data_IF_701526065944
#
_entry.id   IF_701526065944
#
_cell.length_a   1.000
_cell.length_b   1.000
_cell.length_c   1.000
_cell.angle_alpha   90.00
_cell.angle_beta   90.00
_cell.angle_gamma   90.00
#
_symmetry.space_group_name_H-M   'P 1'
#
loop_
_entity.id
_entity.type
_entity.pdbx_description
1 polymer ?
#
# COMPACT_ATOMS: atom_id res chain seq x y z
N UNK A 1 11.27 7.56 16.78
CA UNK A 1 10.01 8.04 14.93
C UNK A 1 10.68 9.09 14.76
N UNK A 2 10.80 10.32 15.48
CA UNK A 2 11.40 11.58 15.10
C UNK A 2 12.57 11.40 13.77
N UNK A 3 13.87 10.96 14.26
CA UNK A 3 14.48 10.11 13.40
C UNK A 3 14.35 9.44 12.11
N UNK A 4 13.49 8.75 12.06
CA UNK A 4 12.96 7.96 11.30
C UNK A 4 12.12 8.39 9.69
N UNK A 5 11.03 9.52 10.53
CA UNK A 5 10.28 10.34 9.69
C UNK A 5 11.30 11.34 9.43
N UNK A 6 12.44 11.57 9.69
CA UNK A 6 13.42 12.98 8.97
C UNK A 6 14.14 12.11 7.75
N UNK A 7 14.51 11.01 8.20
CA UNK A 7 14.86 10.17 6.70
C UNK A 7 14.16 10.01 5.79
N UNK A 8 12.76 9.72 5.98
CA UNK A 8 12.09 9.69 4.80
C UNK A 8 11.67 10.88 4.14
N UNK A 9 11.21 12.09 5.28
CA UNK A 9 10.97 13.28 4.47
C UNK A 9 11.99 13.92 4.05
N UNK A 10 13.06 13.96 4.43
CA UNK A 10 14.27 14.75 3.81
C UNK A 10 15.47 14.23 2.79
N UNK A 11 15.13 12.68 2.83
CA UNK A 11 16.04 12.17 1.61
C UNK A 11 15.68 12.80 0.31
N UNK A 12 16.18 12.71 -1.26
CA UNK A 12 15.51 13.33 -2.08
C UNK A 12 15.42 11.74 -2.49
N UNK A 13 14.18 11.59 -3.43
CA UNK A 13 13.87 10.49 -4.47
C UNK A 13 14.47 10.59 -5.81
N UNK A 14 14.59 8.93 -6.07
CA UNK A 14 15.06 9.19 -7.47
C UNK A 14 13.60 8.85 -8.85
N UNK A 15 12.28 8.70 -7.75
CA UNK A 15 11.53 8.70 -8.90
C UNK A 15 10.23 8.63 -7.46
N UNK A 16 9.40 8.67 -7.60
CA UNK A 16 7.75 9.29 -6.94
C UNK A 16 7.29 7.85 -6.06
N UNK A 17 7.55 7.99 -5.22
CA UNK A 17 7.21 6.69 -4.25
C UNK A 17 6.58 6.96 -2.96
N UNK A 18 5.64 5.83 -2.75
CA UNK A 18 4.89 5.63 -1.28
C UNK A 18 5.57 5.15 -0.08
N UNK A 19 5.65 5.53 0.89
CA UNK A 19 6.56 5.06 2.44
C UNK A 19 5.71 5.00 3.57
N UNK A 20 5.14 4.58 3.98
CA UNK A 20 4.49 3.79 5.60
C UNK A 20 5.40 3.86 6.41
N UNK A 21 5.11 4.73 7.76
CA UNK A 21 5.84 4.41 8.85
C UNK A 21 4.82 4.01 9.43
N UNK A 22 5.24 2.72 10.64
CA UNK A 22 4.17 2.51 11.62
C UNK A 22 4.95 1.92 12.56
N UNK A 23 4.36 1.83 14.00
CA UNK A 23 5.07 1.27 15.54
C UNK A 23 4.14 0.47 16.10
N UNK A 24 4.70 0.12 17.09
CA UNK A 24 4.00 -0.80 18.00
C UNK A 24 2.86 -0.05 18.98
N UNK A 25 3.42 1.22 18.97
CA UNK A 25 2.66 2.25 19.98
C UNK A 25 1.48 2.66 19.19
N UNK A 26 1.30 2.09 18.02
CA UNK A 26 -0.54 2.12 17.46
C UNK A 26 -0.75 3.58 16.59
N UNK A 27 0.68 4.25 16.38
CA UNK A 27 0.76 5.36 15.04
C UNK A 27 1.70 4.45 13.88
N UNK A 28 0.97 5.27 12.65
CA UNK A 28 0.77 5.36 11.45
C UNK A 28 1.25 6.99 10.41
N UNK A 29 1.62 6.28 9.61
CA UNK A 29 1.77 7.73 8.86
C UNK A 29 2.08 7.37 7.57
N UNK A 30 1.90 8.07 6.24
CA UNK A 30 2.59 7.82 4.78
C UNK A 30 2.83 9.07 4.46
N UNK A 31 3.50 8.78 3.60
CA UNK A 31 4.45 9.94 2.99
C UNK A 31 4.52 9.71 1.63
N UNK A 32 3.74 10.46 0.59
CA UNK A 32 3.68 10.45 -0.82
C UNK A 32 4.95 11.50 -0.70
N UNK A 33 6.13 10.78 -1.81
CA UNK A 33 7.29 11.26 -1.95
C UNK A 33 7.38 11.19 -3.40
N UNK A 34 7.24 12.90 -3.83
CA UNK A 34 8.05 13.58 -5.03
C UNK A 34 9.55 13.26 -5.34
N UNK A 35 10.49 13.63 -6.06
CA UNK A 35 12.11 13.26 -5.86
C UNK A 35 12.60 14.35 -4.79
N UNK A 36 12.44 15.85 -4.45
CA UNK A 36 12.39 16.40 -3.76
C UNK A 36 11.51 17.23 -2.67
N UNK A 37 10.07 16.66 -2.34
CA UNK A 37 8.84 16.66 -1.95
C UNK A 37 8.83 15.52 -1.32
N UNK A 38 7.71 15.73 -0.14
CA UNK A 38 7.16 14.77 0.86
C UNK A 38 5.77 15.43 1.30
N UNK A 39 4.92 14.54 0.95
CA UNK A 39 3.21 15.05 1.74
C UNK A 39 2.84 14.05 2.90
N UNK A 40 2.55 14.74 3.61
CA UNK A 40 1.66 12.94 4.60
C UNK A 40 0.50 12.88 4.57
N UNK A 41 -0.18 11.96 5.33
CA UNK A 41 -1.31 11.53 5.46
C UNK A 41 -0.89 10.83 6.34
N UNK A 42 -2.20 11.11 7.52
CA UNK A 42 -2.30 10.01 8.67
C UNK A 42 -3.83 8.97 8.22
N UNK A 43 -3.26 8.39 9.13
CA UNK A 43 -4.97 7.40 9.32
C UNK A 43 -6.09 8.00 9.53
N UNK A 44 -7.17 8.01 8.60
CA UNK A 44 -8.57 8.65 8.88
C UNK A 44 -9.64 7.34 9.69
N UNK A 45 -10.58 7.29 11.28
CA UNK A 45 -11.04 6.80 11.46
C UNK A 45 -9.86 5.16 11.98
N UNK A 46 -9.06 5.77 12.67
CA UNK A 46 -8.03 4.26 12.50
C UNK A 46 -7.55 3.49 11.17
N UNK A 47 -7.92 3.80 9.91
CA UNK A 47 -7.49 2.88 8.76
C UNK A 47 -6.57 4.38 7.97
N UNK A 48 -5.65 3.76 7.49
CA UNK A 48 -5.08 4.02 6.22
C UNK A 48 -4.27 3.52 5.04
N UNK A 49 -4.90 3.35 3.79
CA UNK A 49 -5.17 2.68 2.40
C UNK A 49 -4.40 3.68 1.69
N UNK A 50 -3.86 3.32 0.52
CA UNK A 50 -3.01 3.91 -0.30
C UNK A 50 -3.22 2.68 -1.47
N UNK A 51 -3.07 3.43 -2.86
CA UNK A 51 -2.79 2.77 -4.17
C UNK A 51 -1.31 3.71 -4.27
N UNK A 52 -0.91 3.79 -5.73
CA UNK A 52 -0.19 4.44 -6.76
C UNK A 52 -0.49 5.58 -7.57
N UNK A 53 -1.50 6.31 -6.42
CA UNK A 53 -1.64 7.91 -7.39
C UNK A 53 -1.69 8.77 -5.99
N UNK A 54 -1.73 10.20 -6.09
CA UNK A 54 -2.06 10.98 -5.00
C UNK A 54 -3.15 11.39 -4.53
N UNK A 55 -2.70 10.87 -3.27
CA UNK A 55 -4.64 11.14 -2.18
C UNK A 55 -4.27 12.65 -1.72
N UNK A 56 -2.91 12.75 -1.10
CA UNK A 56 -3.34 14.57 -0.24
C UNK A 56 -3.44 15.56 -1.20
N UNK A 57 -3.91 16.92 -0.33
CA UNK A 57 -4.42 17.61 -0.78
C UNK A 57 -3.28 18.72 -1.40
N UNK A 58 -2.20 19.00 -0.54
CA UNK A 58 -1.06 19.51 -0.94
C UNK A 58 -0.73 19.00 -2.20
N UNK A 59 -0.22 17.71 -2.54
CA UNK A 59 0.38 16.65 -3.80
C UNK A 59 -0.28 17.18 -5.17
N UNK A 60 -1.60 16.77 -4.77
CA UNK A 60 -2.61 17.27 -5.68
C UNK A 60 -2.82 18.24 -6.26
N UNK A 61 -2.45 19.36 -5.49
CA UNK A 61 -2.67 20.78 -6.17
C UNK A 61 -1.32 21.32 -6.82
N UNK A 62 -0.36 20.71 -6.33
CA UNK A 62 1.65 21.09 -6.84
C UNK A 62 2.32 20.05 -7.68
N UNK A 63 1.94 18.73 -7.70
CA UNK A 63 2.30 17.67 -8.45
C UNK A 63 1.35 17.48 -9.56
N UNK A 64 2.09 17.30 -10.49
CA UNK A 64 0.90 16.65 -12.15
C UNK A 64 0.97 15.12 -11.98
N UNK A 65 -0.23 14.56 -11.58
CA UNK A 65 -0.27 12.76 -11.62
C UNK A 65 0.04 12.53 -13.73
N UNK A 66 1.19 11.19 -13.30
CA UNK A 66 1.47 10.88 -14.12
C UNK A 66 1.61 9.59 -14.11
N UNK A 67 1.23 9.38 -13.42
CA UNK A 67 1.35 7.30 -12.93
C UNK A 67 0.29 6.54 -13.29
N UNK A 68 -1.09 7.55 -13.50
CA UNK A 68 -2.18 7.20 -14.09
C UNK A 68 -1.79 6.20 -15.43
N UNK A 69 -1.21 6.54 -16.12
CA UNK A 69 -1.06 5.92 -17.67
C UNK A 69 0.06 4.72 -17.62
N UNK A 70 0.29 4.30 -16.50
CA UNK A 70 1.07 2.84 -16.33
C UNK A 70 0.32 2.55 -15.02
N UNK A 71 -1.05 2.80 -14.60
CA UNK A 71 -1.92 2.11 -13.20
C UNK A 71 -2.97 3.07 -13.40
N UNK A 72 -3.89 2.59 -14.00
CA UNK A 72 -5.47 3.27 -14.33
C UNK A 72 -6.23 2.75 -12.86
N UNK A 73 -5.80 1.45 -12.76
CA UNK A 73 -6.52 0.80 -11.55
C UNK A 73 -6.26 0.95 -10.02
N UNK A 74 -4.99 2.19 -9.93
CA UNK A 74 -4.71 2.74 -8.97
C UNK A 74 -6.05 3.33 -8.17
N UNK A 75 -6.91 4.12 -9.26
CA UNK A 75 -7.63 4.86 -9.09
C UNK A 75 -9.09 4.25 -7.65
N UNK A 76 -9.50 3.24 -8.17
CA UNK A 76 -10.29 2.05 -7.47
C UNK A 76 -9.91 1.13 -6.71
N UNK A 77 -8.87 0.94 -6.43
CA UNK A 77 -8.16 -0.18 -5.71
C UNK A 77 -7.76 0.46 -4.44
N UNK A 78 -7.25 1.79 -4.33
CA UNK A 78 -7.55 2.41 -2.81
C UNK A 78 -9.01 2.20 -2.51
N UNK A 79 -9.23 2.39 -2.72
CA UNK A 79 -11.01 2.94 -2.35
C UNK A 79 -11.69 1.32 -2.41
N UNK A 80 -11.28 0.27 -3.03
CA UNK A 80 -11.97 -0.59 -2.86
C UNK A 80 -11.16 -1.35 -1.51
N UNK A 81 -10.35 -1.14 -1.19
CA UNK A 81 -9.45 -2.05 -0.14
C UNK A 81 -10.35 -1.11 1.32
N UNK A 82 -10.49 -0.03 1.09
CA UNK A 82 -11.27 1.64 2.14
C UNK A 82 -11.96 0.59 2.45
N UNK A 83 -13.12 0.19 1.27
CA UNK A 83 -14.21 -0.07 2.28
C UNK A 83 -14.53 -1.81 2.33
N UNK A 84 -13.46 -2.66 2.29
CA UNK A 84 -13.35 -3.50 2.87
C UNK A 84 -12.95 -3.43 3.54
N UNK A 85 -12.10 -2.71 4.38
CA UNK A 85 -11.64 -2.62 5.91
C UNK A 85 -12.30 -2.54 6.89
N UNK A 86 -12.87 -0.82 6.06
CA UNK A 86 -14.16 -0.16 6.43
C UNK A 86 -15.64 -0.73 6.85
N UNK A 87 -15.46 -2.04 6.59
CA UNK A 87 -16.70 -2.44 6.96
C UNK A 87 -16.81 -3.45 8.88
N UNK A 88 -15.77 -3.74 8.91
CA UNK A 88 -15.00 -4.04 10.27
C UNK A 88 -14.58 -2.56 10.64
N UNK A 89 -14.99 -2.71 12.09
CA UNK A 89 -14.67 -1.83 13.55
C UNK A 89 -13.11 -1.70 13.53
N UNK A 90 -12.54 -3.04 13.67
CA UNK A 90 -10.60 -3.09 13.79
C UNK A 90 -10.37 -4.24 13.10
N UNK A 91 -10.28 -3.80 11.90
CA UNK A 91 -9.86 -4.97 10.67
C UNK A 91 -8.35 -5.94 11.80
N UNK A 92 -8.38 -6.75 11.65
CA UNK A 92 -7.22 -7.81 11.48
C UNK A 92 -6.35 -8.44 10.54
N UNK A 93 -4.99 -9.14 10.96
CA UNK A 93 -4.49 -10.06 9.88
C UNK A 93 -5.56 -10.42 8.75
N UNK A 94 -6.40 -10.96 9.21
CA UNK A 94 -7.21 -11.79 8.31
C UNK A 94 -8.42 -10.92 7.42
N UNK A 95 -8.53 -9.81 7.93
CA UNK A 95 -9.39 -8.45 7.09
C UNK A 95 -8.57 -8.28 6.17
N UNK A 96 -7.66 -8.06 6.15
CA UNK A 96 -6.36 -7.40 5.80
C UNK A 96 -5.82 -8.60 4.62
N UNK A 97 -5.39 -9.49 4.65
CA UNK A 97 -5.53 -10.43 3.96
C UNK A 97 -6.98 -10.84 2.76
N UNK A 98 -7.84 -10.95 3.34
CA UNK A 98 -9.17 -10.91 2.57
C UNK A 98 -9.46 -9.81 1.43
N UNK A 99 -8.92 -8.70 2.29
CA UNK A 99 -9.02 -7.44 1.41
C UNK A 99 -7.71 -7.29 0.10
N UNK A 100 -6.87 -8.06 0.23
CA UNK A 100 -5.74 -7.99 -0.31
C UNK A 100 -5.84 -9.37 -1.27
N UNK A 101 -6.88 -10.34 -1.13
CA UNK A 101 -6.90 -11.12 -2.23
C UNK A 101 -8.41 -10.79 -2.85
N UNK A 102 -8.98 -9.60 -2.91
CA UNK A 102 -10.11 -8.95 -3.52
C UNK A 102 -9.78 -9.30 -5.10
N UNK A 103 -10.68 -9.44 -6.37
CA UNK A 103 -10.40 -9.59 -7.36
C UNK A 103 -11.27 -8.57 -8.72
N UNK A 104 -12.04 -7.47 -7.14
CA UNK A 104 -12.63 -6.73 -8.05
C UNK A 104 -11.67 -5.86 -9.27
N UNK A 105 -12.39 -5.63 -9.88
CA UNK A 105 -11.63 -5.32 -11.50
C UNK A 105 -10.70 -6.16 -12.09
N UNK A 106 -10.38 -7.80 -11.58
CA UNK A 106 -9.68 -8.55 -12.81
C UNK A 106 -9.82 -8.31 -14.20
N UNK A 107 -8.33 -8.24 -14.83
CA UNK A 107 -7.33 -8.80 -14.57
C UNK A 107 -6.14 -7.49 -14.10
N UNK A 108 -6.91 -6.80 -13.47
CA UNK A 108 -6.60 -5.23 -12.95
C UNK A 108 -6.56 -4.43 -11.67
N UNK A 109 -7.53 -6.22 -10.98
CA UNK A 109 -7.72 -6.28 -9.32
C UNK A 109 -6.23 -6.16 -8.37
N UNK A 110 -7.17 -5.60 -7.14
CA UNK A 110 -5.74 -5.62 -5.90
C UNK A 110 -5.15 -6.85 -6.08
N UNK A 111 -5.59 -7.71 -6.33
CA UNK A 111 -4.70 -9.24 -6.21
C UNK A 111 -4.61 -9.32 -7.69
N UNK A 112 -3.74 -8.86 -8.31
CA UNK A 112 -3.72 -8.93 -10.09
C UNK A 112 -2.67 -10.00 -10.59
N UNK A 113 -3.70 -10.97 -11.28
CA UNK A 113 -3.26 -12.34 -11.88
C UNK A 113 -2.31 -11.91 -12.83
N UNK A 114 -1.37 -12.95 -13.24
CA UNK A 114 -0.33 -12.49 -14.19
C UNK A 114 -0.97 -12.61 -15.48
N UNK A 115 -0.59 -11.00 -15.98
CA UNK A 115 -0.94 -9.72 -17.39
C UNK A 115 -0.24 -9.52 -17.81
N UNK A 116 -0.05 -9.67 -19.09
CA UNK A 116 0.65 -8.51 -19.71
C UNK A 116 0.39 -6.82 -19.07
N UNK A 117 1.58 -6.33 -19.41
CA UNK A 117 1.90 -4.69 -18.35
C UNK A 117 1.11 -3.74 -19.39
N UNK A 118 1.37 -2.44 -19.28
CA UNK A 118 1.26 -1.46 -20.18
C UNK A 118 2.56 -1.14 -21.48
N UNK A 119 3.16 -1.72 -20.71
CA UNK A 119 4.68 -1.84 -21.79
C UNK A 119 5.15 -3.20 -22.32
N UNK A 120 6.26 -3.42 -22.86
CA UNK A 120 6.46 -5.46 -23.01
C UNK A 120 6.69 -6.07 -21.69
N UNK A 121 6.55 -5.43 -20.86
CA UNK A 121 6.48 -6.35 -19.85
C UNK A 121 5.68 -7.11 -19.30
N UNK A 122 6.13 -8.30 -18.04
CA UNK A 122 4.48 -9.28 -17.22
C UNK A 122 4.42 -8.28 -16.07
N UNK A 123 3.22 -7.96 -15.50
CA UNK A 123 2.49 -7.41 -14.79
C UNK A 123 1.96 -8.54 -13.88
N UNK A 124 1.69 -8.53 -12.46
CA UNK A 124 1.35 -9.75 -11.51
C UNK A 124 1.89 -8.88 -10.20
N UNK A 125 1.09 -9.48 -9.25
CA UNK A 125 1.05 -9.42 -7.75
C UNK A 125 1.87 -10.45 -7.08
N UNK A 126 3.44 -10.05 -6.75
CA UNK A 126 4.44 -10.96 -6.79
C UNK A 126 4.27 -11.08 -5.40
N UNK A 127 4.01 -10.33 -4.67
CA UNK A 127 4.13 -10.96 -3.02
C UNK A 127 2.38 -10.13 -2.21
N UNK A 128 2.49 -10.62 -1.19
CA UNK A 128 1.65 -10.12 -0.29
C UNK A 128 2.20 -10.70 1.08
N UNK A 129 2.47 -9.35 1.89
CA UNK A 129 3.45 -9.01 2.88
C UNK A 129 1.79 -8.72 4.09
N UNK A 130 1.61 -9.30 5.39
CA UNK A 130 0.90 -8.56 6.17
C UNK A 130 2.01 -8.61 7.21
N UNK A 131 2.31 -7.63 8.15
CA UNK A 131 2.52 -7.56 9.86
C UNK A 131 1.64 -7.12 10.87
N UNK A 132 2.21 -7.66 11.64
CA UNK A 132 1.22 -7.44 13.11
C UNK A 132 2.51 -6.77 14.25
N UNK A 133 3.32 -5.55 13.80
CA UNK A 133 4.13 -4.55 14.58
C UNK A 133 4.06 -4.89 16.17
N UNK A 134 2.89 -4.99 16.86
CA UNK A 134 2.59 -5.18 18.13
C UNK A 134 3.31 -6.77 18.45
N UNK A 135 3.04 -7.79 17.51
CA UNK A 135 3.54 -9.35 18.02
C UNK A 135 4.76 -9.58 17.31
N UNK A 136 5.14 -8.69 16.72
CA UNK A 136 6.50 -8.91 16.38
C UNK A 136 6.84 -10.21 14.87
N UNK A 137 5.03 -10.19 14.27
CA UNK A 137 5.06 -11.60 13.09
C UNK A 137 4.95 -10.19 11.89
N UNK A 138 5.15 -11.05 10.89
CA UNK A 138 4.93 -10.85 9.33
C UNK A 138 4.69 -11.92 8.74
N UNK A 139 3.42 -12.14 8.03
CA UNK A 139 2.86 -13.43 7.10
C UNK A 139 3.48 -12.67 5.45
N UNK A 140 3.75 -13.91 5.21
CA UNK A 140 4.23 -13.61 3.73
C UNK A 140 3.86 -14.52 2.59
N UNK A 141 2.90 -13.82 1.48
CA UNK A 141 2.80 -15.29 0.32
C UNK A 141 3.15 -14.76 -0.97
N UNK A 142 4.30 -15.77 -1.62
CA UNK A 142 4.58 -15.34 -2.97
C UNK A 142 3.45 -15.51 -3.83
N UNK A 143 3.62 -14.43 -5.46
CA UNK A 143 2.39 -14.79 -5.79
C UNK A 143 1.12 -15.48 -5.66
N UNK A 144 0.02 -14.43 -4.59
CA UNK A 144 -0.99 -14.71 -4.09
C UNK A 144 -2.59 -15.01 -4.85
N UNK A 145 -2.18 -14.13 -6.44
CA UNK A 145 -3.24 -14.51 -7.24
C UNK A 145 -3.36 -15.76 -7.73
N UNK A 146 -2.17 -16.88 -7.23
CA UNK A 146 -1.92 -17.88 -7.81
C UNK A 146 -1.50 -19.16 -6.55
N UNK A 147 -1.14 -18.40 -5.53
CA UNK A 147 -0.94 -19.16 -3.83
C UNK A 147 -1.65 -18.64 -2.95
N UNK A 148 -1.72 -19.42 -1.69
CA UNK A 148 -2.79 -18.66 -0.25
C UNK A 148 -2.45 -19.32 0.52
N UNK A 149 -1.00 -19.98 0.24
CA UNK A 149 0.00 -20.56 1.44
C UNK A 149 1.32 -19.43 1.99
N UNK A 150 0.34 -19.39 3.07
CA UNK A 150 1.72 -17.95 3.72
C UNK A 150 2.78 -18.93 4.74
N UNK A 151 3.59 -18.23 4.45
CA UNK A 151 4.98 -18.78 5.32
C UNK A 151 4.93 -17.43 6.76
N UNK A 152 5.14 -17.95 8.00
CA UNK A 152 4.96 -16.69 9.13
C UNK A 152 6.57 -16.33 9.87
N UNK A 153 6.71 -15.04 9.54
CA UNK A 153 8.23 -14.90 10.31
C UNK A 153 7.65 -14.24 11.88
N UNK A 154 8.83 -14.49 12.72
CA UNK A 154 8.68 -13.66 13.68
C UNK A 154 10.07 -13.18 14.40
N UNK A 155 9.73 -11.49 14.79
CA UNK A 155 11.10 -10.91 15.30
C UNK A 155 10.92 -11.41 17.39
N UNK A 156 12.54 -12.11 17.48
CA UNK A 156 12.99 -12.88 18.76
C UNK A 156 12.84 -11.45 19.69
#
# INVERSE_FOLDING_TARGET
MALAMKVVATTPKSCSNNMILSTKEGFAIDFECAPDESFTLYPQNGLLVHANHWESLPARCKVREEGIDASPDSLYRSWRVHELLNAHAKPGAEEMKNAFFDDFGSPYSVCRPPRPGFSSDLSATVAMIVMTPAEGMMDVVPLPALNRDFTRYTLD
#
